data_IF_873606594602
#
_entry.id   IF_873606594602
#
_cell.length_a   1.000
_cell.length_b   1.000
_cell.length_c   1.000
_cell.angle_alpha   90.00
_cell.angle_beta   90.00
_cell.angle_gamma   90.00
#
_symmetry.space_group_name_H-M   'P 1'
#
loop_
_entity.id
_entity.type
_entity.pdbx_description
1 polymer ?
#
# COMPACT_ATOMS: atom_id res chain seq x y z
N UNK A 1 -21.67 -2.36 -10.18
CA UNK A 1 -22.54 -2.81 -10.52
C UNK A 1 -23.62 -2.41 -11.35
N UNK A 2 -23.73 -1.06 -11.56
CA UNK A 2 -24.60 -0.23 -12.24
C UNK A 2 -26.35 -0.28 -12.32
N UNK A 3 -26.81 -0.61 -11.10
CA UNK A 3 -27.87 -0.82 -10.14
C UNK A 3 -28.29 0.76 -9.51
N UNK A 4 -29.33 0.91 -9.36
CA UNK A 4 -29.28 1.67 -7.72
C UNK A 4 -28.84 1.31 -7.00
N UNK A 5 -28.33 1.99 -5.69
CA UNK A 5 -27.80 1.36 -4.51
C UNK A 5 -28.95 1.49 -3.10
N UNK A 6 -28.82 0.27 -2.67
CA UNK A 6 -30.15 0.01 -1.75
C UNK A 6 -29.34 -0.30 -0.27
N UNK A 7 -29.93 0.65 0.64
CA UNK A 7 -29.56 -0.08 1.94
C UNK A 7 -29.57 -1.31 2.65
N UNK A 8 -30.60 -2.04 2.03
CA UNK A 8 -30.42 -3.62 2.03
C UNK A 8 -30.54 -4.08 1.11
N UNK A 9 -29.07 -5.43 1.25
CA UNK A 9 -29.21 -5.79 -0.04
C UNK A 9 -30.09 -7.06 0.20
N UNK A 10 -29.82 -6.99 -1.67
CA UNK A 10 -30.92 -8.16 -1.91
C UNK A 10 -29.76 -10.06 -1.99
N UNK A 11 -30.84 -10.19 -0.51
CA UNK A 11 -30.69 -11.85 -0.23
C UNK A 11 -30.28 -12.60 -1.63
N UNK A 12 -31.27 -12.47 -2.56
CA UNK A 12 -31.76 -13.54 -3.56
C UNK A 12 -30.92 -13.38 -4.72
N UNK A 13 -30.21 -12.15 -4.87
CA UNK A 13 -29.25 -12.33 -6.10
C UNK A 13 -28.01 -13.04 -5.72
N UNK A 14 -27.48 -13.59 -4.58
CA UNK A 14 -26.41 -14.51 -4.10
C UNK A 14 -24.90 -13.63 -4.07
N UNK A 15 -25.25 -12.21 -3.83
CA UNK A 15 -24.34 -10.88 -4.27
C UNK A 15 -24.26 -10.31 -3.00
N UNK A 16 -22.91 -10.02 -2.64
CA UNK A 16 -22.50 -9.03 -1.78
C UNK A 16 -21.79 -7.95 -1.98
N UNK A 17 -22.35 -6.45 -2.33
CA UNK A 17 -21.85 -5.45 -3.05
C UNK A 17 -21.23 -4.56 -2.32
N UNK A 18 -19.73 -4.23 -2.56
CA UNK A 18 -19.49 -3.27 -1.47
C UNK A 18 -19.89 -1.81 -1.24
N UNK A 19 -20.77 -1.31 -2.75
CA UNK A 19 -21.33 0.21 -2.93
C UNK A 19 -22.69 0.15 -1.99
N UNK A 20 -22.93 -1.16 -1.49
CA UNK A 20 -24.34 -0.75 -0.78
C UNK A 20 -24.04 -0.93 0.72
N UNK A 21 -22.58 -0.92 1.17
CA UNK A 21 -22.25 -1.57 2.45
C UNK A 21 -21.79 0.67 2.19
N UNK A 22 -21.31 1.05 1.48
CA UNK A 22 -20.97 2.40 1.58
C UNK A 22 -21.93 2.99 1.59
N UNK A 23 -22.82 2.96 0.89
CA UNK A 23 -24.19 3.80 0.77
C UNK A 23 -24.69 3.45 2.31
N UNK A 24 -24.46 2.04 2.84
CA UNK A 24 -25.45 2.04 4.44
C UNK A 24 -24.72 2.83 5.67
N UNK A 25 -23.30 2.93 5.70
CA UNK A 25 -22.65 3.58 6.05
C UNK A 25 -22.43 4.98 6.39
N UNK A 26 -22.82 5.55 5.12
CA UNK A 26 -22.93 7.03 4.79
C UNK A 26 -24.62 7.34 5.65
N UNK A 27 -25.57 6.91 5.00
CA UNK A 27 -27.25 6.82 5.58
C UNK A 27 -26.76 6.74 6.92
N UNK A 28 -26.35 5.74 7.73
CA UNK A 28 -25.97 5.17 9.22
C UNK A 28 -25.29 6.62 10.13
N UNK A 29 -23.86 6.79 9.58
CA UNK A 29 -23.04 7.39 10.29
C UNK A 29 -22.81 9.19 10.01
N UNK A 30 -23.25 9.58 8.28
CA UNK A 30 -23.30 10.57 8.04
C UNK A 30 -21.66 10.60 7.14
N UNK A 31 -21.89 11.14 6.04
CA UNK A 31 -20.92 11.20 4.72
C UNK A 31 -19.35 12.28 5.23
N UNK A 32 -18.33 12.12 4.92
CA UNK A 32 -17.09 12.18 5.48
C UNK A 32 -17.13 13.88 5.49
N UNK A 33 -17.90 14.70 5.52
CA UNK A 33 -17.90 15.82 6.04
C UNK A 33 -18.94 16.19 7.27
N UNK A 34 -19.48 15.03 7.37
CA UNK A 34 -20.79 15.42 8.26
C UNK A 34 -20.45 13.98 9.46
N UNK A 35 -19.22 13.66 9.85
CA UNK A 35 -18.81 13.12 11.07
C UNK A 35 -19.01 11.40 10.58
N UNK A 36 -18.76 11.14 9.65
CA UNK A 36 -19.32 9.62 8.91
C UNK A 36 -17.29 9.15 8.85
N UNK A 37 -17.67 7.96 7.72
CA UNK A 37 -16.36 7.46 7.52
C UNK A 37 -15.68 8.45 6.45
N UNK A 38 -14.16 8.91 6.94
CA UNK A 38 -13.30 9.95 5.79
C UNK A 38 -12.19 9.52 4.69
N UNK A 39 -12.01 7.69 4.97
CA UNK A 39 -11.78 7.31 4.14
C UNK A 39 -11.84 5.60 3.96
N UNK A 40 -11.62 5.04 2.80
CA UNK A 40 -11.74 3.92 2.56
C UNK A 40 -10.51 2.92 1.55
N UNK A 41 -9.91 2.59 2.56
CA UNK A 41 -8.66 1.53 1.61
C UNK A 41 -9.34 0.66 0.56
N UNK A 42 -8.72 0.17 -0.09
CA UNK A 42 -9.35 -0.28 -1.23
C UNK A 42 -8.29 -2.11 -1.04
N UNK A 43 -9.07 -2.44 0.01
CA UNK A 43 -8.48 -3.77 0.26
C UNK A 43 -7.16 -3.84 1.10
N UNK A 44 -6.56 -4.89 0.90
CA UNK A 44 -5.25 -5.24 1.65
C UNK A 44 -4.54 -6.32 1.17
N UNK A 45 -3.24 -5.74 0.94
CA UNK A 45 -2.35 -6.61 0.27
C UNK A 45 -2.40 -7.33 -1.06
N UNK A 46 -3.15 -7.08 -2.23
CA UNK A 46 -3.85 -7.23 -2.83
C UNK A 46 -2.67 -8.44 -3.74
N UNK A 47 -1.38 -8.08 -4.08
CA UNK A 47 -0.38 -9.13 -4.45
C UNK A 47 -0.24 -10.41 -4.04
N UNK A 48 -0.78 -10.54 -3.05
CA UNK A 48 -0.73 -11.86 -2.26
C UNK A 48 -1.93 -12.73 -2.42
N UNK A 49 -3.11 -12.29 -2.59
CA UNK A 49 -4.56 -12.76 -2.92
C UNK A 49 -4.58 -14.12 -3.61
N UNK A 50 -3.86 -14.47 -4.47
CA UNK A 50 -3.75 -15.63 -4.82
C UNK A 50 -3.20 -17.01 -3.49
N UNK A 51 -2.56 -16.32 -2.56
CA UNK A 51 -1.69 -17.32 -1.56
C UNK A 51 -2.66 -17.04 0.12
N UNK A 52 -3.60 -16.02 -0.02
CA UNK A 52 -3.97 -15.47 1.53
C UNK A 52 -5.91 -16.21 0.73
N UNK A 53 -5.91 -15.96 -0.45
CA UNK A 53 -6.91 -15.59 -0.51
C UNK A 53 -7.49 -16.54 -1.84
N UNK A 54 -6.70 -18.00 -1.76
CA UNK A 54 -6.78 -18.45 -2.71
C UNK A 54 -8.17 -19.80 -3.42
N UNK A 55 -8.86 -20.02 -2.70
CA UNK A 55 -10.69 -20.23 -2.72
C UNK A 55 -11.55 -19.03 -3.46
N UNK A 56 -10.72 -17.91 -3.48
CA UNK A 56 -11.59 -16.73 -4.02
C UNK A 56 -11.11 -16.47 -5.10
N UNK A 57 -9.75 -16.14 -5.10
CA UNK A 57 -8.61 -15.38 -6.20
C UNK A 57 -7.21 -16.36 -6.34
N UNK A 58 -7.64 -17.49 -7.04
CA UNK A 58 -6.14 -18.52 -7.14
C UNK A 58 -5.25 -18.23 -8.31
N UNK A 59 -5.47 -17.59 -8.74
CA UNK A 59 -4.62 -16.98 -10.12
C UNK A 59 -3.50 -15.97 -9.19
N UNK A 60 -2.31 -15.69 -9.59
CA UNK A 60 -1.72 -14.63 -9.44
C UNK A 60 -2.84 -12.56 -10.06
N UNK A 61 -2.65 -12.14 -8.99
CA UNK A 61 -3.21 -10.80 -9.75
C UNK A 61 -1.95 -9.96 -10.54
N UNK A 62 -2.93 -9.94 -11.53
CA UNK A 62 -2.18 -8.89 -12.50
C UNK A 62 -2.23 -7.47 -12.43
N UNK A 63 -1.21 -6.71 -12.91
CA UNK A 63 -1.01 -4.86 -12.75
C UNK A 63 -2.38 -3.82 -13.32
N UNK A 64 -2.52 -4.75 -13.95
CA UNK A 64 -3.89 -4.18 -15.07
C UNK A 64 -4.92 -4.85 -14.31
N UNK A 65 -5.39 -5.77 -13.47
CA UNK A 65 -6.32 -6.39 -12.20
C UNK A 65 -6.76 -5.15 -11.61
N UNK A 66 -5.39 -5.08 -10.77
CA UNK A 66 -5.51 -4.17 -9.88
C UNK A 66 -5.92 -2.64 -9.74
N UNK A 67 -5.47 -2.10 -10.87
CA UNK A 67 -5.52 -0.95 -11.51
C UNK A 67 -6.96 -0.83 -11.34
N UNK A 68 -7.76 -2.03 -12.42
CA UNK A 68 -8.98 -2.12 -12.31
C UNK A 68 -9.90 -1.79 -11.82
N UNK A 69 -9.37 -3.00 -10.97
CA UNK A 69 -10.96 -2.88 -9.51
C UNK A 69 -10.20 -1.42 -8.55
N UNK A 70 -9.49 -0.51 -8.57
CA UNK A 70 -9.06 0.10 -7.83
C UNK A 70 -9.94 1.55 -8.36
N UNK A 71 -10.05 1.76 -10.03
CA UNK A 71 -10.83 2.53 -10.16
C UNK A 71 -12.31 2.48 -10.51
N UNK A 72 -12.81 1.14 -10.32
CA UNK A 72 -14.29 0.66 -10.35
C UNK A 72 -14.92 0.83 -8.98
N UNK A 73 -13.74 0.32 -8.16
CA UNK A 73 -14.07 0.71 -6.75
C UNK A 73 -14.36 2.12 -6.09
N UNK A 74 -13.54 2.67 -6.31
CA UNK A 74 -13.08 4.03 -6.28
C UNK A 74 -13.98 5.02 -6.76
N UNK A 75 -14.40 5.09 -8.01
CA UNK A 75 -15.88 5.47 -8.64
C UNK A 75 -17.06 4.84 -7.91
N UNK A 76 -17.04 4.16 -7.34
CA UNK A 76 -18.24 3.61 -6.64
C UNK A 76 -18.31 4.59 -5.41
N UNK A 77 -17.40 4.48 -4.65
CA UNK A 77 -17.07 5.22 -3.58
C UNK A 77 -17.86 6.27 -3.98
N UNK A 78 -16.79 7.03 -4.43
CA UNK A 78 -17.08 8.61 -4.82
C UNK A 78 -18.19 8.78 -5.86
N UNK A 79 -19.57 8.18 -6.25
CA UNK A 79 -20.41 7.91 -6.67
C UNK A 79 -21.46 8.40 -5.13
N UNK A 80 -21.18 7.87 -4.40
CA UNK A 80 -22.05 7.95 -2.91
C UNK A 80 -21.34 9.02 -1.97
N UNK A 81 -19.75 9.09 -1.64
CA UNK A 81 -19.20 10.60 -0.99
C UNK A 81 -18.50 10.95 -1.72
N UNK A 82 -18.54 11.97 -2.34
CA UNK A 82 -17.52 12.58 -3.19
C UNK A 82 -16.51 13.52 -2.48
N UNK A 83 -16.41 13.11 -1.30
CA UNK A 83 -15.24 14.04 -0.55
C UNK A 83 -14.76 13.05 0.21
N UNK A 84 -14.94 11.92 1.02
CA UNK A 84 -13.97 10.72 1.18
C UNK A 84 -12.78 10.48 0.14
N UNK A 85 -11.75 9.91 1.02
CA UNK A 85 -9.85 9.82 0.38
C UNK A 85 -10.35 8.56 0.45
N UNK A 86 -9.84 8.41 -0.82
CA UNK A 86 -9.11 6.98 -1.38
C UNK A 86 -8.02 6.49 -0.92
N UNK A 87 -7.77 5.64 -0.37
CA UNK A 87 -6.59 4.69 -0.14
C UNK A 87 -6.74 3.57 -0.62
N UNK A 88 -5.00 3.11 -1.29
CA UNK A 88 -4.58 2.36 -1.92
C UNK A 88 -3.37 2.16 -2.51
N UNK A 89 -2.83 0.95 -3.30
CA UNK A 89 -3.40 0.02 -3.42
C UNK A 89 -2.91 -1.10 -1.89
N UNK A 90 -2.65 -0.32 -0.82
CA UNK A 90 -2.44 -1.10 -0.05
C UNK A 90 -1.17 -2.27 0.22
N UNK A 91 0.09 -2.14 -0.09
CA UNK A 91 0.95 -2.80 -0.77
C UNK A 91 1.83 -3.72 -0.13
N UNK A 92 1.66 -4.61 0.05
CA UNK A 92 2.71 -5.68 1.97
C UNK A 92 4.09 -5.57 1.68
N UNK A 93 4.51 -4.57 0.66
CA UNK A 93 6.08 -4.76 1.15
C UNK A 93 6.69 -4.29 -0.19
N UNK A 94 8.41 -4.29 0.03
CA UNK A 94 9.23 -3.74 -1.30
C UNK A 94 9.36 -4.66 -2.52
N UNK A 95 8.78 -5.91 -2.14
CA UNK A 95 8.59 -7.13 -2.98
C UNK A 95 7.00 -7.01 -4.34
N UNK A 96 6.57 -5.90 -3.79
CA UNK A 96 5.04 -5.40 -4.11
C UNK A 96 5.68 -4.24 -4.96
N UNK A 97 6.19 -3.25 -4.23
CA UNK A 97 6.52 -1.94 -4.95
C UNK A 97 6.95 -2.27 -6.37
N UNK A 98 8.14 -3.11 -6.76
CA UNK A 98 8.97 -3.58 -7.45
C UNK A 98 8.15 -3.67 -8.38
N UNK A 99 7.72 -4.65 -8.84
CA UNK A 99 7.01 -5.62 -9.90
C UNK A 99 5.28 -6.70 -9.59
N UNK A 100 4.67 -5.85 -8.61
CA UNK A 100 3.69 -6.40 -7.97
C UNK A 100 3.71 -7.83 -7.56
N UNK A 101 4.94 -8.38 -6.79
CA UNK A 101 4.82 -10.03 -6.40
C UNK A 101 5.25 -10.69 -7.65
N UNK A 102 6.29 -10.20 -8.64
CA UNK A 102 6.29 -11.10 -10.09
C UNK A 102 4.66 -11.63 -10.63
N UNK A 103 4.12 -9.97 -10.69
CA UNK A 103 2.89 -10.04 -11.74
C UNK A 103 3.24 -10.78 -13.05
N UNK A 104 2.37 -11.39 -13.94
CA UNK A 104 2.46 -12.02 -14.79
C UNK A 104 2.74 -11.39 -15.83
N UNK A 105 2.05 -9.89 -15.93
CA UNK A 105 1.61 -8.62 -16.98
C UNK A 105 3.07 -7.64 -16.83
N UNK A 106 3.64 -7.98 -15.67
CA UNK A 106 4.75 -6.66 -15.15
C UNK A 106 5.51 -6.33 -16.38
N UNK A 107 6.56 -7.55 -16.86
CA UNK A 107 7.30 -8.01 -18.08
C UNK A 107 7.08 -7.30 -18.97
N UNK A 108 6.08 -7.05 -19.44
CA UNK A 108 5.23 -6.22 -20.67
C UNK A 108 4.86 -4.97 -20.53
N UNK A 109 4.49 -4.75 -19.36
CA UNK A 109 4.27 -3.29 -19.46
C UNK A 109 5.62 -2.68 -18.88
N UNK A 110 6.22 -2.83 -18.56
CA UNK A 110 7.65 -2.61 -18.30
C UNK A 110 9.00 -2.31 -19.86
N UNK A 111 8.32 -3.39 -20.35
CA UNK A 111 9.20 -3.20 -22.03
C UNK A 111 8.60 -2.26 -22.72
N UNK A 112 6.80 -2.32 -22.65
CA UNK A 112 6.33 -0.99 -23.12
C UNK A 112 6.55 0.59 -22.93
N UNK A 113 6.65 0.08 -21.55
CA UNK A 113 6.83 2.00 -20.92
C UNK A 113 8.48 1.77 -19.76
N UNK A 114 9.55 1.59 -20.58
CA UNK A 114 10.84 1.44 -19.56
C UNK A 114 11.20 2.68 -18.80
N UNK A 115 10.46 3.98 -18.80
CA UNK A 115 10.49 4.87 -17.75
C UNK A 115 9.73 4.41 -16.54
N UNK A 116 8.95 4.12 -16.56
CA UNK A 116 8.58 2.90 -15.01
C UNK A 116 10.14 2.14 -14.27
N UNK A 117 10.14 2.97 -13.32
CA UNK A 117 11.18 2.28 -12.15
C UNK A 117 10.64 1.16 -11.80
N UNK A 118 9.37 1.02 -11.23
CA UNK A 118 8.82 0.05 -10.57
C UNK A 118 7.58 0.03 -10.71
N UNK A 119 6.84 -0.90 -10.10
CA UNK A 119 4.73 -1.05 -10.14
C UNK A 119 4.08 0.24 -9.97
N UNK A 120 4.59 0.83 -8.58
CA UNK A 120 4.38 1.81 -8.11
C UNK A 120 4.17 3.19 -9.16
N UNK A 121 5.28 3.51 -9.96
CA UNK A 121 5.02 4.15 -10.99
C UNK A 121 3.78 3.63 -11.71
N UNK A 122 3.68 3.22 -12.80
CA UNK A 122 2.34 2.41 -13.87
C UNK A 122 1.10 2.47 -12.96
N UNK A 123 1.09 2.39 -11.44
CA UNK A 123 -0.09 1.96 -10.69
C UNK A 123 -0.69 3.72 -10.32
N UNK A 124 0.05 4.41 -10.10
CA UNK A 124 0.38 5.97 -9.98
C UNK A 124 -0.32 6.77 -11.50
N UNK A 125 0.71 6.34 -12.62
CA UNK A 125 0.04 6.66 -13.71
C UNK A 125 -1.19 6.45 -14.28
N UNK A 126 -1.50 4.98 -13.92
CA UNK A 126 -2.93 4.57 -14.65
C UNK A 126 -3.98 5.16 -13.93
N UNK A 127 -3.86 5.13 -12.60
CA UNK A 127 -4.67 6.28 -11.44
C UNK A 127 -5.24 7.43 -11.61
N UNK A 128 -4.28 7.88 -12.23
CA UNK A 128 -4.21 9.60 -12.79
C UNK A 128 -4.64 9.55 -14.49
N UNK A 129 -4.50 8.82 -15.11
CA UNK A 129 -5.51 8.61 -16.39
C UNK A 129 -6.48 8.15 -15.98
N UNK A 130 -7.14 7.69 -15.29
CA UNK A 130 -8.41 7.26 -15.09
C UNK A 130 -9.06 8.55 -13.96
N UNK A 131 -8.28 9.52 -13.40
CA UNK A 131 -8.60 10.62 -12.96
C UNK A 131 -9.14 11.67 -14.27
N UNK A 132 -7.76 11.59 -15.06
CA UNK A 132 -8.31 12.62 -16.61
C UNK A 132 -9.37 12.07 -17.43
N UNK A 133 -9.90 11.06 -17.23
CA UNK A 133 -11.26 10.24 -17.81
C UNK A 133 -13.05 10.62 -17.29
N UNK A 134 -12.36 10.60 -15.95
CA UNK A 134 -13.31 10.57 -15.28
C UNK A 134 -13.51 11.93 -14.49
N UNK A 135 -12.94 13.11 -14.88
CA UNK A 135 -12.96 14.55 -14.24
C UNK A 135 -12.72 14.54 -12.95
N UNK A 136 -12.71 13.45 -11.77
CA UNK A 136 -12.39 13.50 -10.88
C UNK A 136 -11.17 12.80 -9.84
N UNK A 137 -10.65 13.16 -8.70
CA UNK A 137 -9.91 12.44 -8.03
C UNK A 137 -10.37 10.74 -7.64
N UNK A 138 -9.35 9.79 -8.21
CA UNK A 138 -9.81 8.64 -7.81
C UNK A 138 -8.78 7.70 -6.88
N UNK A 139 -7.80 8.80 -6.17
CA UNK A 139 -6.83 8.14 -5.78
C UNK A 139 -6.23 9.17 -4.53
N UNK A 140 -6.83 9.27 -3.14
CA UNK A 140 -6.03 10.26 -2.57
C UNK A 140 -5.16 9.98 -1.77
N UNK A 141 -4.53 8.74 -1.51
CA UNK A 141 -3.49 8.16 -0.93
C UNK A 141 -3.43 7.48 -1.51
N UNK A 142 -1.53 7.35 -1.56
CA UNK A 142 -0.92 6.16 -1.88
C UNK A 142 -0.73 5.48 -0.51
N UNK A 143 -1.25 3.82 -0.27
CA UNK A 143 -1.21 2.97 0.75
C UNK A 143 0.21 1.72 0.52
N UNK A 144 0.84 1.99 1.61
CA UNK A 144 1.50 0.54 1.06
C UNK A 144 2.12 0.49 2.48
N UNK A 145 2.59 -1.07 2.79
CA UNK A 145 2.99 -1.42 4.00
C UNK A 145 4.80 -1.09 3.67
N UNK A 146 5.49 -1.64 5.05
CA UNK A 146 7.12 -1.35 4.69
C UNK A 146 7.61 -1.73 5.97
N UNK A 147 7.70 -3.04 5.85
CA UNK A 147 8.64 -3.79 6.79
C UNK A 147 10.40 -3.53 6.39
N UNK A 148 10.82 -3.39 6.99
CA UNK A 148 12.42 -3.18 7.21
C UNK A 148 13.11 -4.97 7.47
N UNK A 149 13.81 -5.29 6.30
CA UNK A 149 14.32 -6.63 5.92
C UNK A 149 15.77 -6.61 7.23
N UNK A 150 16.48 -5.62 7.87
CA UNK A 150 17.62 -5.71 8.30
C UNK A 150 17.91 -6.80 9.24
N UNK A 151 18.98 -7.58 8.99
CA UNK A 151 19.41 -8.44 9.47
C UNK A 151 19.86 -8.02 11.18
N UNK A 152 19.57 -9.06 12.33
CA UNK A 152 20.48 -8.90 13.29
C UNK A 152 21.81 -10.02 13.12
N UNK A 153 22.79 -9.76 14.31
CA UNK A 153 24.09 -10.22 14.38
C UNK A 153 23.72 -12.15 13.91
N UNK A 154 22.49 -12.41 13.51
CA UNK A 154 22.40 -14.18 13.67
C UNK A 154 22.11 -14.35 12.14
N UNK A 155 21.80 -13.00 11.80
CA UNK A 155 21.91 -13.41 10.13
C UNK A 155 20.58 -13.80 9.47
N UNK A 156 19.73 -13.13 10.27
CA UNK A 156 18.56 -13.20 10.07
C UNK A 156 17.61 -11.84 10.38
N UNK A 157 16.72 -11.60 9.83
CA UNK A 157 15.91 -10.35 10.03
C UNK A 157 15.19 -10.60 11.78
N UNK A 158 14.67 -11.78 11.83
CA UNK A 158 14.02 -12.14 13.46
C UNK A 158 15.19 -12.46 14.04
N UNK A 159 16.19 -11.80 14.67
CA UNK A 159 17.23 -12.08 16.16
C UNK A 159 16.38 -12.44 17.49
N UNK A 160 16.14 -13.69 17.57
CA UNK A 160 15.98 -13.67 18.91
C UNK A 160 16.54 -13.37 20.70
N UNK A 161 18.21 -13.39 19.70
CA UNK A 161 18.87 -12.71 20.73
C UNK A 161 18.68 -11.54 21.90
N UNK A 162 17.82 -11.11 22.51
CA UNK A 162 17.71 -10.66 23.28
C UNK A 162 18.52 -9.57 24.57
N UNK A 163 19.10 -8.52 23.85
CA UNK A 163 20.35 -8.31 24.35
C UNK A 163 21.47 -8.36 23.65
N UNK A 164 21.72 -8.86 22.77
CA UNK A 164 23.07 -8.81 21.71
C UNK A 164 23.44 -7.35 21.00
N UNK A 165 24.25 -6.85 21.75
CA UNK A 165 24.24 -5.19 21.21
C UNK A 165 24.58 -5.27 19.67
N UNK A 166 24.80 -6.14 18.73
CA UNK A 166 25.38 -6.19 17.70
C UNK A 166 24.02 -6.20 16.77
N UNK A 167 22.60 -7.10 17.31
CA UNK A 167 20.87 -7.53 16.75
C UNK A 167 20.63 -6.02 17.14
N UNK A 168 20.75 -4.94 18.71
CA UNK A 168 19.97 -4.01 18.80
C UNK A 168 20.94 -3.16 18.03
N UNK A 169 21.78 -2.68 17.83
CA UNK A 169 22.35 -1.66 16.94
C UNK A 169 21.59 -1.63 15.30
N UNK A 170 21.62 -3.01 14.89
CA UNK A 170 21.24 -3.08 13.32
C UNK A 170 19.74 -2.85 13.51
N UNK A 171 19.02 -3.06 14.09
CA UNK A 171 17.40 -3.16 14.47
C UNK A 171 17.43 -1.28 14.97
N UNK A 172 18.17 -1.01 15.73
CA UNK A 172 17.26 0.19 16.12
C UNK A 172 17.98 1.64 14.76
N UNK A 173 19.15 1.29 14.30
CA UNK A 173 19.34 1.81 12.73
C UNK A 173 18.19 1.74 11.55
N UNK A 174 17.14 0.39 11.76
CA UNK A 174 17.00 0.14 10.23
C UNK A 174 15.62 1.26 10.16
N UNK A 175 15.12 2.05 11.39
CA UNK A 175 14.05 3.18 10.91
C UNK A 175 14.87 4.11 10.06
N UNK A 176 16.36 4.26 9.46
CA UNK A 176 16.94 5.14 8.72
C UNK A 176 16.58 4.46 7.30
N UNK A 177 16.04 3.05 6.91
CA UNK A 177 15.98 2.67 5.87
C UNK A 177 14.27 3.54 4.95
N UNK A 178 13.55 4.53 5.93
CA UNK A 178 12.50 5.50 5.43
C UNK A 178 13.21 6.81 4.83
N UNK A 179 14.21 6.97 5.42
CA UNK A 179 14.73 8.52 5.44
C UNK A 179 16.36 8.50 4.49
N UNK A 180 17.31 8.09 5.14
CA UNK A 180 18.12 8.68 5.09
C UNK A 180 19.22 7.96 4.51
N UNK A 181 19.44 8.57 3.82
CA UNK A 181 20.28 8.08 1.87
C UNK A 181 21.74 7.93 1.99
N UNK A 182 22.47 8.13 3.56
CA UNK A 182 23.57 7.39 4.11
C UNK A 182 23.75 6.34 4.50
N UNK A 183 22.32 5.90 4.99
CA UNK A 183 22.46 4.45 5.24
C UNK A 183 22.22 3.61 4.59
N UNK A 184 22.83 2.06 4.60
CA UNK A 184 22.53 0.79 3.33
C UNK A 184 22.37 -0.60 4.95
N UNK A 185 21.10 -0.36 4.91
CA UNK A 185 20.12 -1.70 5.62
C UNK A 185 21.18 -3.27 4.78
N UNK A 186 21.33 -3.62 5.86
CA UNK A 186 22.13 -5.10 5.75
C UNK A 186 21.28 -6.10 5.83
N UNK A 187 20.07 -6.23 4.32
CA UNK A 187 19.63 -7.04 4.13
C UNK A 187 19.70 -7.46 2.47
N UNK A 188 18.40 -8.42 2.19
CA UNK A 188 18.44 -9.40 0.73
C UNK A 188 18.01 -8.07 0.36
N UNK A 189 16.79 -6.79 0.52
CA UNK A 189 16.72 -5.54 -0.48
C UNK A 189 17.77 -4.98 -1.04
N UNK A 190 18.73 -4.97 -0.32
CA UNK A 190 19.77 -4.40 -0.68
C UNK A 190 20.66 -4.93 -1.32
N UNK A 191 20.80 -6.14 -0.96
CA UNK A 191 21.50 -7.39 -1.94
C UNK A 191 20.96 -7.46 -2.85
N UNK A 192 19.82 -7.55 -3.61
CA UNK A 192 19.00 -6.81 -4.80
C UNK A 192 19.41 -6.35 -5.51
N UNK A 193 20.01 -4.93 -5.21
CA UNK A 193 20.43 -3.85 -5.46
C UNK A 193 19.06 -2.73 -5.04
N UNK A 194 19.03 -2.76 -4.03
CA UNK A 194 17.75 -1.60 -3.80
C UNK A 194 18.02 -0.48 -3.84
N UNK A 195 17.70 0.00 -5.38
CA UNK A 195 17.68 1.47 -6.05
C UNK A 195 16.60 2.24 -5.30
N UNK A 196 15.76 1.87 -4.49
CA UNK A 196 14.56 2.54 -4.17
C UNK A 196 15.00 2.60 -2.26
N UNK A 197 15.90 2.54 -1.42
CA UNK A 197 15.95 2.86 -0.56
C UNK A 197 16.69 4.07 -0.51
N UNK A 198 16.64 5.01 0.46
CA UNK A 198 15.29 5.00 1.77
C UNK A 198 14.09 5.17 0.46
N UNK A 199 13.13 4.06 1.50
CA UNK A 199 11.34 4.48 1.12
C UNK A 199 10.55 5.75 0.72
N UNK A 200 11.04 6.39 1.80
CA UNK A 200 9.64 8.12 1.23
C UNK A 200 10.54 8.76 0.66
N UNK A 201 11.54 8.88 0.35
CA UNK A 201 12.11 10.05 -0.67
C UNK A 201 11.83 9.34 -2.13
N UNK A 202 11.92 7.97 -2.13
CA UNK A 202 11.86 7.05 -3.61
C UNK A 202 10.16 6.91 -3.99
N UNK A 203 9.44 6.90 -3.10
CA UNK A 203 7.63 7.15 -2.80
C UNK A 203 7.11 8.47 -3.37
N UNK A 204 8.14 9.32 -2.58
CA UNK A 204 7.42 10.75 -3.53
C UNK A 204 8.16 11.32 -4.62
N UNK A 205 8.94 10.78 -5.28
CA UNK A 205 9.41 11.03 -6.13
C UNK A 205 8.32 10.65 -7.41
N UNK A 206 7.94 9.18 -6.84
CA UNK A 206 7.14 8.53 -7.83
C UNK A 206 6.24 9.59 -7.98
N UNK A 207 5.09 9.93 -6.42
CA UNK A 207 3.95 10.65 -6.76
C UNK A 207 4.18 11.92 -7.18
N UNK A 208 5.39 12.34 -7.29
CA UNK A 208 5.19 13.68 -7.62
C UNK A 208 5.58 13.67 -9.13
N UNK A 209 5.96 12.71 -9.82
CA UNK A 209 6.45 12.40 -11.20
C UNK A 209 5.09 11.98 -11.69
N UNK A 210 4.13 11.45 -11.27
CA UNK A 210 2.83 10.19 -11.89
C UNK A 210 1.69 10.73 -11.46
N UNK A 211 1.75 11.20 -10.37
CA UNK A 211 0.08 11.48 -9.69
C UNK A 211 0.37 13.05 -8.42
N UNK A 212 0.92 13.95 -8.97
CA UNK A 212 0.95 15.00 -8.24
C UNK A 212 0.42 15.65 -7.27
N UNK A 213 0.24 15.76 -5.77
CA UNK A 213 -0.66 15.97 -4.59
C UNK A 213 -1.68 14.57 -4.31
N UNK A 214 -1.22 13.75 -4.68
CA UNK A 214 -1.23 12.29 -3.76
C UNK A 214 -0.58 12.31 -2.84
N UNK A 215 -1.64 12.01 -1.26
CA UNK A 215 -0.72 12.19 -0.34
C UNK A 215 0.14 10.63 -0.05
N UNK A 216 0.93 10.24 0.79
CA UNK A 216 1.63 9.07 1.42
C UNK A 216 1.01 8.46 2.80
N UNK A 217 0.63 7.18 2.72
CA UNK A 217 0.28 6.19 4.33
C UNK A 217 1.39 5.31 4.26
N UNK A 218 2.07 4.88 5.25
CA UNK A 218 2.37 3.91 5.63
C UNK A 218 1.59 3.48 6.53
N UNK A 219 0.77 2.16 6.08
CA UNK A 219 -0.23 1.96 7.02
C UNK A 219 0.00 0.42 8.08
N UNK A 220 0.89 -0.20 7.28
CA UNK A 220 1.38 -1.32 8.59
C UNK A 220 2.80 -1.09 8.19
N UNK A 221 3.98 -1.25 9.33
CA UNK A 221 5.18 -1.54 9.50
C UNK A 221 5.56 -1.81 10.82
N UNK A 222 6.66 -2.78 10.56
CA UNK A 222 7.24 -3.62 11.91
C UNK A 222 8.70 -3.55 11.85
N UNK A 223 9.27 -3.64 13.48
CA UNK A 223 11.05 -3.59 13.44
C UNK A 223 11.35 -4.57 14.16
N UNK A 224 10.29 -5.51 14.36
CA UNK A 224 10.71 -6.70 15.19
C UNK A 224 11.43 -7.13 16.66
N UNK A 225 10.41 -5.95 17.15
CA UNK A 225 10.91 -5.45 18.72
C UNK A 225 10.17 -5.60 19.75
N UNK A 226 8.56 -6.71 19.18
CA UNK A 226 7.49 -6.69 20.72
C UNK A 226 7.88 -6.54 21.94
N UNK A 227 9.20 -7.61 21.90
CA UNK A 227 9.62 -7.79 23.44
C UNK A 227 10.82 -7.15 24.44
N UNK A 228 11.31 -6.31 23.69
CA UNK A 228 12.65 -5.34 23.84
C UNK A 228 12.54 -4.01 23.94
N UNK A 229 12.75 -3.52 24.62
CA UNK A 229 13.25 -1.95 24.29
C UNK A 229 13.29 -1.46 23.11
N UNK A 230 13.98 -1.86 22.44
CA UNK A 230 14.72 -1.33 21.07
C UNK A 230 13.77 -1.11 20.15
N UNK A 231 12.24 -2.10 20.44
CA UNK A 231 11.29 -2.18 19.68
C UNK A 231 10.56 -0.30 19.84
N UNK A 232 10.09 -0.12 21.20
CA UNK A 232 9.69 1.12 21.30
C UNK A 232 10.34 2.17 21.12
N UNK A 233 11.42 1.92 20.97
CA UNK A 233 13.03 3.21 20.51
C UNK A 233 12.64 3.21 18.86
N UNK A 234 12.46 2.27 18.40
CA UNK A 234 12.07 2.61 17.10
C UNK A 234 10.65 2.80 16.46
N UNK A 235 9.79 2.71 17.14
CA UNK A 235 8.68 2.81 17.16
C UNK A 235 8.51 4.41 17.00
N UNK A 236 8.84 4.76 18.50
CA UNK A 236 9.00 6.44 18.64
C UNK A 236 9.49 7.10 17.75
N UNK A 237 10.95 6.81 17.29
CA UNK A 237 11.67 7.12 16.23
C UNK A 237 10.81 7.15 14.87
N UNK A 238 10.02 6.03 14.72
CA UNK A 238 9.31 5.99 13.28
C UNK A 238 8.15 6.58 13.36
N UNK A 239 7.65 7.28 14.38
CA UNK A 239 6.72 8.37 14.81
C UNK A 239 6.95 9.63 14.84
N UNK A 240 8.18 10.06 14.69
CA UNK A 240 8.90 11.18 14.30
C UNK A 240 9.40 11.00 12.91
N UNK A 241 9.47 10.19 12.18
CA UNK A 241 9.92 10.13 10.88
C UNK A 241 7.75 10.59 10.06
N UNK A 242 7.56 10.07 10.69
CA UNK A 242 6.42 10.37 9.83
C UNK A 242 5.86 11.17 10.02
N UNK A 243 6.04 12.25 11.19
CA UNK A 243 5.71 13.57 11.99
C UNK A 243 6.07 14.91 10.75
#
# INVERSE_FOLDING_TARGET
KGDEFSLTPDLNDGTVYMDEFVNYLVNTLGDSQNGGIRGYSLDNEPGLWSSTHSLVHPEKTTCAEIVEKSVTMSKAVKDIDPNAEIFGPALFGYGAFTNFVDAPDWKEIKNDNPEYKWFIDYYLDEMKKAEDENGRRLLDVLDVHFYTEAKGACGKRYCEHYGNPDCVYNKLNSTRSFWDDTYTEDSWITDAGAVFLPILPALKESIDTYYPGTKLAITEYDFQGAYDVCGAIMEADTLGIFA
#
